data_IF_091647537736
#
_entry.id   IF_091647537736
#
_cell.length_a   1.000
_cell.length_b   1.000
_cell.length_c   1.000
_cell.angle_alpha   90.00
_cell.angle_beta   90.00
_cell.angle_gamma   90.00
#
_symmetry.space_group_name_H-M   'P 1'
#
loop_
_entity.id
_entity.type
_entity.pdbx_description
1 polymer ?
#
# COMPACT_ATOMS: atom_id res chain seq x y z
N UNK A 1 -5.26 0.63 33.55
CA UNK A 1 -5.38 -1.13 34.24
C UNK A 1 -4.75 -2.10 33.41
N UNK A 2 -3.78 -2.53 34.19
CA UNK A 2 -2.84 -3.41 33.69
C UNK A 2 -3.16 -4.52 32.43
N UNK A 3 -4.37 -5.20 32.83
CA UNK A 3 -4.56 -6.09 31.93
C UNK A 3 -5.05 -5.54 30.30
N UNK A 4 -5.08 -4.26 29.88
CA UNK A 4 -5.98 -3.58 28.44
C UNK A 4 -4.57 -3.37 28.09
N UNK A 5 -3.19 -3.27 28.70
CA UNK A 5 -2.29 -2.85 27.81
C UNK A 5 -1.25 -4.21 27.29
N UNK A 6 -1.62 -5.36 28.29
CA UNK A 6 -0.86 -6.77 27.69
C UNK A 6 -1.47 -7.32 26.58
N UNK A 7 -2.77 -7.21 26.63
CA UNK A 7 -3.74 -7.27 25.28
C UNK A 7 -3.13 -6.54 23.91
N UNK A 8 -2.77 -5.54 24.00
CA UNK A 8 -2.55 -4.48 22.87
C UNK A 8 -1.36 -4.92 22.53
N UNK A 9 -0.13 -4.96 23.25
CA UNK A 9 1.18 -5.43 23.15
C UNK A 9 1.23 -6.80 22.35
N UNK A 10 0.58 -7.85 22.96
CA UNK A 10 0.33 -9.25 22.43
C UNK A 10 -0.28 -9.04 20.71
N UNK A 11 -1.20 -8.35 20.30
CA UNK A 11 -1.97 -8.40 19.30
C UNK A 11 -0.55 -7.66 18.53
N UNK A 12 -0.33 -6.82 18.98
CA UNK A 12 0.65 -5.81 17.64
C UNK A 12 2.08 -6.86 17.47
N UNK A 13 2.82 -7.63 18.77
CA UNK A 13 3.89 -9.05 18.64
C UNK A 13 3.06 -9.75 17.38
N UNK A 14 1.82 -10.11 17.40
CA UNK A 14 1.55 -10.84 16.16
C UNK A 14 1.29 -10.50 15.04
N UNK A 15 0.95 -9.28 14.31
CA UNK A 15 1.00 -8.61 13.39
C UNK A 15 2.29 -8.59 12.86
N UNK A 16 3.82 -8.19 13.89
CA UNK A 16 4.89 -7.61 13.39
C UNK A 16 5.67 -9.09 12.81
N UNK A 17 5.52 -10.07 13.82
CA UNK A 17 5.74 -11.64 13.55
C UNK A 17 5.12 -11.97 11.88
N UNK A 18 4.27 -12.10 11.95
CA UNK A 18 3.05 -11.83 10.45
C UNK A 18 3.88 -11.29 9.28
N UNK A 19 4.09 -9.70 9.00
CA UNK A 19 4.40 -9.77 8.40
C UNK A 19 6.02 -9.81 8.02
N UNK A 20 6.71 -10.30 9.27
CA UNK A 20 8.14 -10.69 9.15
C UNK A 20 8.28 -12.29 8.01
N UNK A 21 7.62 -12.99 8.48
CA UNK A 21 6.78 -14.58 7.95
C UNK A 21 6.35 -14.11 6.56
N UNK A 22 5.56 -13.56 6.17
CA UNK A 22 5.43 -13.20 5.09
C UNK A 22 6.62 -12.47 3.88
N UNK A 23 7.82 -12.06 4.50
CA UNK A 23 9.09 -11.82 3.77
C UNK A 23 9.77 -13.25 3.64
N UNK A 24 9.86 -13.87 4.60
CA UNK A 24 10.19 -15.51 4.24
C UNK A 24 9.22 -15.56 3.75
N UNK A 25 7.95 -15.77 3.02
CA UNK A 25 7.61 -16.21 1.99
C UNK A 25 8.12 -16.06 0.58
N UNK A 26 8.29 -14.47 0.67
CA UNK A 26 8.40 -13.64 -0.55
C UNK A 26 9.82 -14.56 -0.92
N UNK A 27 10.82 -14.59 0.11
CA UNK A 27 11.87 -14.85 -0.02
C UNK A 27 12.11 -16.51 -0.93
N UNK A 28 11.39 -17.36 -0.20
CA UNK A 28 10.87 -18.98 -1.00
C UNK A 28 10.34 -18.80 -2.23
N UNK A 29 9.86 -17.88 -2.96
CA UNK A 29 8.84 -17.62 -3.66
C UNK A 29 10.35 -17.51 -4.71
N UNK A 30 11.15 -16.12 -4.76
CA UNK A 30 12.74 -16.19 -5.47
C UNK A 30 12.79 -17.22 -5.37
N UNK A 31 13.59 -17.99 -4.57
CA UNK A 31 14.10 -19.48 -4.78
C UNK A 31 13.04 -20.28 -5.65
N UNK A 32 12.19 -20.21 -5.56
CA UNK A 32 11.40 -21.15 -6.87
C UNK A 32 11.31 -20.62 -8.29
N UNK A 33 11.85 -19.23 -8.37
CA UNK A 33 12.29 -18.32 -9.53
C UNK A 33 13.34 -18.74 -10.43
N UNK A 34 14.48 -19.39 -8.73
CA UNK A 34 16.00 -19.60 -9.07
C UNK A 34 16.09 -20.97 -9.83
N UNK A 35 15.24 -21.68 -9.24
CA UNK A 35 14.93 -22.92 -9.62
C UNK A 35 14.23 -23.23 -11.37
N UNK A 36 13.37 -22.46 -11.72
CA UNK A 36 12.74 -22.28 -12.71
C UNK A 36 13.86 -21.22 -13.84
N UNK A 37 15.22 -21.20 -13.35
CA UNK A 37 16.07 -20.38 -14.20
C UNK A 37 15.74 -18.94 -14.95
N UNK A 38 14.56 -18.48 -13.96
CA UNK A 38 14.24 -16.84 -13.94
C UNK A 38 14.98 -15.96 -13.12
N UNK A 39 16.43 -15.98 -13.30
CA UNK A 39 17.10 -14.91 -12.66
C UNK A 39 16.92 -13.40 -12.14
N UNK A 40 16.40 -13.08 -13.49
CA UNK A 40 15.75 -11.83 -13.16
C UNK A 40 14.48 -11.35 -12.71
N UNK A 41 13.63 -12.55 -12.94
CA UNK A 41 12.58 -12.18 -12.13
C UNK A 41 12.65 -12.43 -10.67
N UNK A 42 13.74 -13.54 -10.02
CA UNK A 42 14.03 -13.66 -8.99
C UNK A 42 14.82 -12.63 -8.45
N UNK A 43 15.37 -12.11 -8.84
CA UNK A 43 16.38 -10.65 -8.53
C UNK A 43 15.15 -9.83 -8.36
N UNK A 44 14.27 -9.55 -8.74
CA UNK A 44 13.30 -8.19 -9.32
C UNK A 44 12.12 -8.49 -7.82
N UNK A 45 11.90 -9.98 -7.61
CA UNK A 45 11.36 -10.77 -6.53
C UNK A 45 11.61 -10.42 -5.19
N UNK A 46 13.67 -10.35 -4.86
CA UNK A 46 13.89 -9.77 -3.98
C UNK A 46 13.94 -8.66 -3.56
N UNK A 47 14.75 -8.04 -4.15
CA UNK A 47 14.63 -6.60 -4.48
C UNK A 47 13.02 -5.43 -4.33
N UNK A 48 12.06 -5.61 -4.75
CA UNK A 48 11.15 -5.43 -4.93
C UNK A 48 10.18 -5.63 -3.68
N UNK A 49 9.79 -6.97 -3.41
CA UNK A 49 9.04 -7.66 -2.74
C UNK A 49 9.45 -7.79 -1.28
N UNK A 50 10.44 -8.41 -1.03
CA UNK A 50 11.12 -8.81 -0.20
C UNK A 50 11.87 -7.43 0.71
N UNK A 51 12.24 -6.08 -0.37
CA UNK A 51 13.22 -4.99 0.26
C UNK A 51 12.57 -3.87 0.16
N UNK A 52 11.36 -3.51 -1.11
CA UNK A 52 10.84 -2.31 -0.68
C UNK A 52 9.13 -2.61 -0.08
N UNK A 53 8.34 -3.57 -0.59
CA UNK A 53 6.87 -3.86 -0.21
C UNK A 53 7.24 -4.42 1.04
N UNK A 54 7.39 -5.09 1.47
CA UNK A 54 7.77 -6.08 2.86
C UNK A 54 8.10 -5.00 4.17
N UNK A 55 9.31 -4.51 3.39
CA UNK A 55 9.63 -3.00 4.33
C UNK A 55 8.37 -2.03 4.84
N UNK A 56 7.68 -1.82 3.94
CA UNK A 56 6.91 -0.77 3.74
C UNK A 56 5.65 -1.34 4.76
N UNK A 57 5.38 -2.37 4.37
CA UNK A 57 4.21 -3.27 5.28
C UNK A 57 4.78 -2.84 7.03
N UNK A 58 6.14 -3.59 7.22
CA UNK A 58 6.19 -3.32 8.79
C UNK A 58 6.53 -1.96 9.10
N UNK A 59 6.80 -1.10 8.33
CA UNK A 59 6.79 0.31 8.97
C UNK A 59 5.51 0.64 8.89
N UNK A 60 4.26 0.45 8.04
CA UNK A 60 2.80 0.55 8.34
C UNK A 60 2.13 -0.24 9.59
N UNK A 61 2.46 -0.61 9.69
CA UNK A 61 1.95 -2.07 10.80
C UNK A 61 2.72 -0.93 12.08
N UNK A 62 4.20 -0.83 12.17
CA UNK A 62 4.39 0.25 13.13
C UNK A 62 3.73 1.66 13.52
N UNK A 63 3.25 1.91 12.54
CA UNK A 63 3.01 3.35 12.85
C UNK A 63 1.35 3.31 12.95
N UNK A 64 0.52 2.55 12.32
CA UNK A 64 -0.97 2.10 12.55
C UNK A 64 -1.04 2.36 13.99
N UNK A 65 -1.54 2.76 14.94
CA UNK A 65 -2.30 2.41 16.27
C UNK A 65 -3.68 2.65 15.59
N UNK A 66 -4.10 1.22 15.68
CA UNK A 66 -5.38 0.95 15.38
C UNK A 66 -6.31 0.89 16.34
N UNK A 67 -7.03 1.70 16.89
CA UNK A 67 -8.13 1.98 17.88
C UNK A 67 -9.32 1.72 16.83
N UNK A 68 -9.84 1.12 16.12
CA UNK A 68 -11.39 1.17 15.72
C UNK A 68 -12.20 0.19 16.48
N UNK A 69 -12.69 0.47 17.06
CA UNK A 69 -14.28 -0.48 17.15
C UNK A 69 -14.82 -1.00 16.21
N UNK A 70 -14.96 -2.31 15.63
CA UNK A 70 -15.38 -2.71 14.39
C UNK A 70 -16.81 -2.53 14.82
N UNK A 71 -17.50 -1.39 14.59
CA UNK A 71 -19.09 -1.72 14.26
C UNK A 71 -19.55 -3.12 13.18
N UNK A 72 -20.03 -3.58 13.92
CA UNK A 72 -20.30 -4.85 13.56
C UNK A 72 -21.48 -4.46 12.06
N UNK A 73 -21.28 -4.89 10.72
CA UNK A 73 -22.07 -4.60 9.61
C UNK A 73 -22.74 -5.35 9.41
N UNK A 74 -24.12 -4.92 9.60
CA UNK A 74 -25.04 -5.35 9.16
C UNK A 74 -25.50 -5.81 7.68
N UNK A 75 -25.77 -7.28 7.63
CA UNK A 75 -25.95 -7.67 6.21
C UNK A 75 -24.82 -8.84 5.70
N UNK A 76 -23.95 -9.30 7.19
CA UNK A 76 -23.05 -9.99 6.47
C UNK A 76 -23.58 -11.43 5.87
N UNK A 77 -24.88 -11.47 5.42
CA UNK A 77 -25.27 -13.10 4.79
C UNK A 77 -25.02 -12.68 3.18
N UNK A 78 -25.64 -11.78 2.72
CA UNK A 78 -26.09 -11.28 1.55
C UNK A 78 -24.84 -10.56 0.92
N UNK A 79 -23.92 -9.91 1.95
CA UNK A 79 -22.28 -9.74 1.43
C UNK A 79 -21.50 -11.10 1.09
N UNK A 80 -21.56 -11.94 1.70
CA UNK A 80 -20.94 -13.19 1.71
C UNK A 80 -21.43 -13.89 0.47
N UNK A 81 -22.82 -14.31 0.18
CA UNK A 81 -23.24 -14.83 -0.99
C UNK A 81 -22.56 -14.05 -2.56
N UNK A 82 -22.69 -12.32 -2.38
CA UNK A 82 -22.23 -11.76 -3.54
C UNK A 82 -20.85 -11.99 -3.64
N UNK A 83 -19.74 -11.80 -2.57
CA UNK A 83 -18.64 -12.05 -2.70
C UNK A 83 -17.88 -13.27 -3.04
N UNK A 84 -18.94 -14.58 -2.45
CA UNK A 84 -18.69 -16.05 -2.77
C UNK A 84 -19.05 -16.23 -4.34
N UNK A 85 -19.99 -15.23 -4.76
CA UNK A 85 -20.49 -15.47 -5.99
C UNK A 85 -19.59 -15.08 -7.44
N UNK A 86 -18.88 -13.52 -6.89
CA UNK A 86 -17.84 -12.83 -7.49
C UNK A 86 -16.47 -13.82 -8.12
N UNK A 87 -16.07 -14.30 -6.70
CA UNK A 87 -14.96 -14.76 -6.96
C UNK A 87 -15.24 -16.47 -7.35
N UNK A 88 -15.86 -16.99 -7.23
CA UNK A 88 -16.64 -18.39 -8.03
C UNK A 88 -16.71 -17.91 -9.78
N UNK A 89 -16.77 -17.05 -10.20
CA UNK A 89 -17.14 -16.33 -11.38
C UNK A 89 -15.50 -16.35 -11.93
N UNK A 90 -14.94 -15.53 -11.13
CA UNK A 90 -13.71 -15.00 -11.10
C UNK A 90 -12.64 -16.80 -11.73
N UNK A 91 -12.89 -17.45 -10.78
CA UNK A 91 -12.08 -18.63 -10.73
C UNK A 91 -12.71 -19.19 -11.67
N UNK A 92 -13.93 -19.30 -12.33
CA UNK A 92 -14.57 -20.16 -13.19
C UNK A 92 -13.50 -19.42 -14.37
N UNK A 93 -14.06 -18.48 -15.05
CA UNK A 93 -12.84 -17.73 -15.96
C UNK A 93 -11.47 -17.85 -15.71
N UNK A 94 -10.68 -17.77 -14.81
CA UNK A 94 -8.92 -18.40 -14.82
C UNK A 94 -9.20 -19.85 -15.52
N UNK A 95 -9.90 -20.31 -14.66
CA UNK A 95 -9.67 -21.99 -15.01
C UNK A 95 -10.23 -22.82 -16.48
N UNK A 96 -10.83 -21.56 -17.03
CA UNK A 96 -11.31 -21.75 -18.57
C UNK A 96 -10.18 -21.35 -19.28
N UNK A 97 -9.65 -20.26 -19.00
CA UNK A 97 -8.61 -19.41 -19.77
C UNK A 97 -7.48 -20.05 -19.72
N UNK A 98 -7.27 -20.73 -19.09
CA UNK A 98 -5.79 -21.61 -18.79
C UNK A 98 -6.02 -22.86 -19.50
N UNK A 99 -7.57 -23.75 -19.51
CA UNK A 99 -7.43 -24.80 -20.11
C UNK A 99 -7.79 -25.01 -21.76
N UNK A 100 -8.42 -23.30 -22.56
CA UNK A 100 -8.37 -23.15 -23.45
C UNK A 100 -7.51 -22.95 -24.48
N UNK A 101 -6.60 -22.24 -23.21
CA UNK A 101 -5.19 -21.61 -24.33
C UNK A 101 -4.37 -22.84 -24.64
N UNK A 102 -4.26 -22.60 -25.99
CA UNK A 102 -3.25 -23.92 -26.35
C UNK A 102 -1.94 -23.02 -25.99
N UNK A 103 -1.30 -23.74 -24.87
CA UNK A 103 0.28 -23.78 -24.42
C UNK A 103 1.05 -24.29 -25.28
N UNK A 104 1.84 -23.45 -26.46
CA UNK A 104 2.61 -23.89 -27.29
C UNK A 104 4.33 -23.25 -26.43
N UNK A 105 4.47 -24.76 -26.30
CA UNK A 105 5.75 -24.86 -25.55
C UNK A 105 7.17 -24.28 -26.77
N UNK A 106 7.36 -23.09 -26.86
CA UNK A 106 8.33 -22.69 -27.59
C UNK A 106 9.83 -23.61 -27.24
N UNK A 107 10.66 -23.90 -28.50
CA UNK A 107 12.00 -24.72 -28.33
C UNK A 107 12.46 -24.37 -26.99
N UNK A 108 13.82 -24.68 -26.94
CA UNK A 108 14.84 -24.56 -25.95
C UNK A 108 15.06 -22.75 -25.11
N UNK A 109 14.45 -22.54 -23.98
CA UNK A 109 14.56 -21.91 -23.64
C UNK A 109 15.46 -20.40 -23.73
N UNK A 110 16.02 -19.27 -23.73
CA UNK A 110 17.05 -18.77 -23.18
C UNK A 110 17.26 -18.83 -21.69
N UNK A 111 18.64 -19.07 -21.53
CA UNK A 111 18.65 -19.34 -19.56
C UNK A 111 19.72 -18.31 -19.33
N UNK A 112 19.70 -17.93 -18.06
CA UNK A 112 20.53 -17.01 -17.16
C UNK A 112 20.07 -15.92 -18.25
N UNK A 113 22.03 -15.12 -18.32
CA UNK A 113 21.97 -13.92 -18.85
C UNK A 113 21.88 -13.63 -20.57
N UNK A 114 21.76 -14.45 -21.07
CA UNK A 114 20.85 -14.92 -22.18
C UNK A 114 19.14 -14.16 -22.21
N UNK A 115 18.31 -14.58 -21.61
CA UNK A 115 17.15 -14.71 -21.35
C UNK A 115 16.81 -13.11 -20.23
N UNK A 116 17.90 -12.40 -19.25
CA UNK A 116 17.55 -11.32 -19.02
C UNK A 116 18.03 -10.03 -20.54
N UNK A 117 18.51 -10.42 -21.47
CA UNK A 117 18.88 -9.41 -22.25
C UNK A 117 17.96 -9.49 -23.37
N UNK A 118 17.40 -10.35 -23.72
CA UNK A 118 16.29 -10.55 -24.56
C UNK A 118 15.29 -10.36 -24.06
N UNK A 119 14.74 -10.22 -22.52
CA UNK A 119 13.51 -9.31 -21.77
C UNK A 119 13.98 -7.87 -22.12
N UNK A 120 15.37 -7.20 -21.69
CA UNK A 120 15.63 -6.02 -22.17
C UNK A 120 15.50 -5.63 -23.74
N UNK A 121 15.58 -6.41 -24.34
CA UNK A 121 15.23 -6.15 -25.72
C UNK A 121 13.85 -5.98 -26.21
N UNK A 122 13.03 -6.94 -25.85
CA UNK A 122 11.83 -7.00 -26.29
C UNK A 122 11.15 -5.64 -25.42
N UNK A 123 11.71 -5.61 -24.11
CA UNK A 123 10.99 -4.39 -23.46
C UNK A 123 10.90 -2.99 -23.99
N UNK A 124 11.73 -2.73 -25.00
CA UNK A 124 12.73 -1.27 -25.70
C UNK A 124 12.03 -2.08 -27.31
N UNK A 125 11.72 -2.80 -27.81
CA UNK A 125 10.99 -2.89 -29.20
C UNK A 125 9.62 -2.93 -29.46
N UNK A 126 9.04 -4.23 -28.63
CA UNK A 126 7.95 -4.54 -28.91
C UNK A 126 7.17 -4.24 -27.70
N UNK A 127 7.23 -4.01 -26.38
CA UNK A 127 6.71 -3.79 -25.10
C UNK A 127 6.92 -2.45 -25.07
N UNK A 128 7.53 -1.52 -25.78
CA UNK A 128 7.89 -0.11 -25.71
C UNK A 128 7.09 0.61 -24.96
N UNK A 129 5.58 0.62 -25.65
CA UNK A 129 3.93 1.29 -24.85
C UNK A 129 3.90 0.97 -23.67
N UNK A 130 3.91 -0.20 -23.29
CA UNK A 130 3.41 -0.93 -21.64
C UNK A 130 4.84 -0.60 -20.86
N UNK A 131 5.57 -0.33 -21.13
CA UNK A 131 7.25 -0.17 -20.52
C UNK A 131 6.80 1.58 -20.67
N UNK A 132 6.24 2.44 -21.01
CA UNK A 132 6.29 4.26 -21.01
C UNK A 132 4.76 3.96 -20.29
N UNK A 133 3.89 3.23 -20.73
CA UNK A 133 2.62 3.48 -19.62
C UNK A 133 3.48 2.90 -17.99
N UNK A 134 4.09 1.76 -17.71
CA UNK A 134 4.70 2.06 -16.35
C UNK A 134 5.01 2.79 -15.77
N UNK A 135 5.71 3.81 -16.57
CA UNK A 135 6.90 4.59 -16.21
C UNK A 135 5.76 5.54 -15.57
N UNK A 136 4.66 6.12 -16.33
CA UNK A 136 3.87 7.42 -16.24
C UNK A 136 3.44 6.56 -14.66
N UNK A 137 2.94 5.90 -14.50
CA UNK A 137 1.71 5.45 -13.40
C UNK A 137 3.18 4.75 -12.11
N UNK A 138 4.44 4.71 -11.97
CA UNK A 138 5.05 5.07 -10.91
C UNK A 138 5.68 6.37 -10.63
N UNK A 139 5.17 7.31 -11.71
CA UNK A 139 5.34 8.78 -11.59
C UNK A 139 4.24 9.35 -10.69
N UNK A 140 3.30 8.83 -11.41
CA UNK A 140 2.03 9.23 -10.91
C UNK A 140 1.64 9.14 -9.02
N UNK A 141 1.92 7.48 -9.41
CA UNK A 141 2.02 6.53 -7.42
C UNK A 141 3.00 7.74 -6.62
N UNK A 142 4.02 7.97 -6.92
CA UNK A 142 5.33 9.23 -6.15
C UNK A 142 4.48 10.46 -5.99
N UNK A 143 3.77 10.70 -6.59
CA UNK A 143 2.79 12.37 -6.71
C UNK A 143 2.15 11.81 -5.73
N UNK A 144 1.34 10.63 -5.87
CA UNK A 144 0.57 10.57 -5.34
C UNK A 144 0.74 10.25 -3.26
N UNK A 145 1.84 9.51 -3.12
CA UNK A 145 2.32 8.83 -2.18
C UNK A 145 2.92 10.80 -0.85
N UNK A 146 3.41 11.53 -2.02
CA UNK A 146 4.01 12.99 -1.16
C UNK A 146 2.85 13.62 -1.38
N UNK A 147 1.80 13.76 -2.15
CA UNK A 147 0.37 14.38 -1.64
C UNK A 147 -0.43 13.66 -0.06
N UNK A 148 -0.18 12.26 -0.22
CA UNK A 148 -0.93 11.70 0.68
C UNK A 148 0.19 11.82 2.40
N UNK A 149 0.95 11.88 1.65
CA UNK A 149 2.05 12.01 3.12
C UNK A 149 2.19 13.45 3.74
N UNK A 150 1.90 14.41 2.79
CA UNK A 150 2.00 16.06 3.21
C UNK A 150 0.07 15.85 3.55
N UNK A 151 0.39 16.13 5.15
CA UNK A 151 -0.57 16.37 6.03
C UNK A 151 -0.47 17.84 5.85
N UNK A 152 -1.90 18.31 5.47
CA UNK A 152 -2.09 19.49 5.50
C UNK A 152 -2.24 20.25 7.05
N UNK A 153 -0.77 20.61 7.33
CA UNK A 153 -0.01 21.57 8.07
C UNK A 153 -1.16 23.26 7.87
N UNK A 154 -0.91 23.05 6.70
CA UNK A 154 -1.83 24.63 6.36
C UNK A 154 -2.83 24.85 6.92
N UNK A 155 -4.06 23.95 6.74
CA UNK A 155 -5.29 24.25 7.37
C UNK A 155 -5.71 24.46 8.68
N UNK A 156 -4.88 23.77 9.78
CA UNK A 156 -4.49 23.66 10.70
C UNK A 156 -3.94 25.29 11.01
N UNK A 157 -2.79 25.23 10.78
CA UNK A 157 -2.19 26.64 11.07
C UNK A 157 -2.65 27.83 10.91
N UNK A 158 -3.27 27.97 9.63
CA UNK A 158 -4.37 29.19 9.03
C UNK A 158 -5.57 29.28 10.01
N UNK A 159 -5.81 28.53 10.55
CA UNK A 159 -7.22 28.69 11.44
C UNK A 159 -7.16 28.74 13.01
N UNK A 160 -5.92 28.24 13.13
CA UNK A 160 -5.11 28.20 14.33
C UNK A 160 -4.72 30.35 14.66
N UNK A 161 -4.50 30.51 13.74
CA UNK A 161 -3.58 32.06 13.47
C UNK A 161 -4.71 32.82 13.48
N UNK A 162 -5.99 32.57 12.69
CA UNK A 162 -7.10 33.52 12.48
C UNK A 162 -7.42 33.51 14.10
N UNK A 163 -7.58 32.51 14.64
CA UNK A 163 -8.38 32.35 16.23
C UNK A 163 -7.74 33.10 16.78
N UNK A 164 -6.30 33.05 16.66
CA UNK A 164 -5.03 33.47 17.61
C UNK A 164 -5.55 35.41 16.98
N UNK A 165 -5.37 35.63 16.12
CA UNK A 165 -6.02 36.58 15.57
C UNK A 165 -6.93 37.49 16.56
N UNK A 166 -8.17 36.97 16.08
CA UNK A 166 -9.48 36.85 16.71
C UNK A 166 -9.24 37.24 17.82
N UNK A 167 -9.07 36.53 18.54
CA UNK A 167 -8.89 36.51 20.44
C UNK A 167 -7.10 37.79 20.93
N UNK A 168 -6.95 38.23 20.07
CA UNK A 168 -6.27 39.40 20.21
C UNK A 168 -7.21 40.69 19.69
N UNK A 169 -7.82 40.79 19.20
CA UNK A 169 -8.82 42.06 18.52
C UNK A 169 -9.89 42.11 19.39
N UNK A 170 -10.55 41.18 19.75
CA UNK A 170 -11.28 40.81 21.36
C UNK A 170 -10.75 41.27 22.26
N UNK A 171 -9.64 41.09 22.72
CA UNK A 171 -9.09 41.51 23.72
C UNK A 171 -8.78 43.05 23.86
N UNK A 172 -8.16 43.30 22.74
CA UNK A 172 -7.93 44.56 22.31
C UNK A 172 -9.27 45.81 22.79
N UNK A 173 -10.22 44.99 21.94
CA UNK A 173 -11.49 46.15 21.66
C UNK A 173 -12.37 45.82 23.51
N UNK A 174 -12.13 45.27 23.86
CA UNK A 174 -12.75 44.92 25.49
C UNK A 174 -12.45 46.48 26.72
N UNK A 175 -11.19 46.65 26.43
CA UNK A 175 -10.89 47.79 27.41
C UNK A 175 -11.64 49.07 26.84
N UNK A 176 -11.50 49.32 25.58
CA UNK A 176 -12.26 50.62 25.39
C UNK A 176 -13.74 50.55 25.23
N UNK A 177 -14.30 49.63 25.24
CA UNK A 177 -16.08 49.31 25.35
C UNK A 177 -16.25 49.68 27.43
N UNK A 178 -14.83 49.39 27.76
CA UNK A 178 -15.53 49.66 29.87
C UNK A 178 -15.04 51.14 29.86
N UNK A 179 -14.05 51.85 28.93
CA UNK A 179 -14.04 53.25 29.18
C UNK A 179 -15.00 54.23 28.55
N UNK A 180 -15.42 54.00 28.31
CA UNK A 180 -16.89 54.64 27.29
C UNK A 180 -18.29 54.47 28.00
N UNK A 181 -18.08 53.63 28.89
CA UNK A 181 -19.32 53.07 30.01
C UNK A 181 -18.85 54.39 30.91
N UNK A 182 -17.89 54.93 31.69
CA UNK A 182 -17.82 55.86 32.68
C UNK A 182 -17.49 57.30 32.45
N UNK A 183 -17.71 57.47 31.10
CA UNK A 183 -18.19 58.93 31.18
C UNK A 183 -19.40 58.86 30.14
#
# INVERSE_FOLDING_TARGET
TPLYSSAASDVYKRQVYSAFLLGGVFMAVAGLYLLLNASFVAAAQVMIYVGAINVLILFAIMLVNKREDLKAIANLTTRRIVSGGVCLGLLALLVRVVVTTPWSLPGPAAVGEEATARIGEHLFTDYLLPFELASVLLLMAMIGAIVLARRDVLAADVVTGEAADQGLIEKARTPLLLERRSS
#
